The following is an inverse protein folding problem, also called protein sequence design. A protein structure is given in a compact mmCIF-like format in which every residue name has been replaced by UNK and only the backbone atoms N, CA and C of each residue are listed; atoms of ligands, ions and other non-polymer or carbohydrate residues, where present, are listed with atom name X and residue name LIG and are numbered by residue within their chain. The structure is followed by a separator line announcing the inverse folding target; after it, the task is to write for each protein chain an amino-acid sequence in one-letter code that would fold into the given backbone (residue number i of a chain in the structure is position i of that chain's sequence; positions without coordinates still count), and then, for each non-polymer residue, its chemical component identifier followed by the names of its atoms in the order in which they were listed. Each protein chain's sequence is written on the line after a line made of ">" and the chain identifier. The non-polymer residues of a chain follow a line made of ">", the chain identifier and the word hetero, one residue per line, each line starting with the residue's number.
data_IF_726450010516
#
_entry.id   IF_726450010516
#
_cell.length_a   1.000
_cell.length_b   1.000
_cell.length_c   1.000
_cell.angle_alpha   90.00
_cell.angle_beta   90.00
_cell.angle_gamma   90.00
#
_symmetry.space_group_name_H-M   'P 1'
#
loop_
_entity.id
_entity.type
_entity.pdbx_description
1 polymer ?
#
# COMPACT_ATOMS: atom_id res chain seq x y z
N UNK A 1 17.99 20.67 47.35
CA UNK A 1 16.61 20.31 46.96
C UNK A 1 16.05 21.29 46.04
N UNK A 2 16.37 22.65 45.55
CA UNK A 2 15.62 23.33 44.44
C UNK A 2 15.89 22.95 43.56
N UNK A 3 17.46 22.79 43.12
CA UNK A 3 18.18 22.44 41.71
C UNK A 3 17.85 21.10 41.54
N UNK A 4 17.91 19.98 42.06
CA UNK A 4 17.79 18.60 41.94
C UNK A 4 15.92 18.47 41.46
N UNK A 5 14.92 19.47 41.86
CA UNK A 5 13.90 19.43 41.87
C UNK A 5 13.52 20.18 39.96
N UNK A 6 14.68 21.00 39.73
CA UNK A 6 14.30 21.59 38.99
C UNK A 6 14.71 20.85 37.46
N UNK A 7 16.12 20.19 37.42
CA UNK A 7 16.41 19.29 36.65
C UNK A 7 15.60 17.88 36.54
N UNK A 8 14.70 17.50 37.64
CA UNK A 8 13.55 16.57 37.39
C UNK A 8 12.50 16.77 36.85
N UNK A 9 11.91 18.13 36.82
CA UNK A 9 11.02 18.73 36.15
C UNK A 9 11.72 19.02 34.30
N UNK A 10 13.03 19.45 34.70
CA UNK A 10 12.89 19.71 33.19
C UNK A 10 13.29 18.58 32.45
N UNK A 11 13.83 17.36 32.82
CA UNK A 11 13.74 15.72 32.05
C UNK A 11 12.43 15.51 32.04
N UNK A 12 11.11 15.29 33.19
CA UNK A 12 9.84 15.20 32.91
C UNK A 12 9.62 15.62 31.72
N UNK A 13 9.29 17.18 31.29
CA UNK A 13 8.96 17.92 30.51
C UNK A 13 9.88 17.64 29.02
N UNK A 14 10.84 17.79 29.13
CA UNK A 14 11.46 16.65 27.92
C UNK A 14 11.08 15.88 27.72
N UNK A 15 10.97 14.24 28.67
CA UNK A 15 10.18 13.34 28.05
C UNK A 15 8.99 13.19 27.50
N UNK A 16 8.07 14.45 28.31
CA UNK A 16 6.34 14.45 27.99
C UNK A 16 6.68 14.82 26.57
N UNK A 17 7.48 15.72 26.23
CA UNK A 17 7.82 16.34 24.91
C UNK A 17 7.97 15.30 23.32
N UNK A 18 9.31 14.69 24.12
CA UNK A 18 9.46 13.82 23.26
C UNK A 18 8.26 12.63 22.59
N UNK A 19 7.65 12.03 24.26
CA UNK A 19 6.34 11.10 23.55
C UNK A 19 5.02 11.60 22.78
N UNK A 20 5.02 12.81 23.49
CA UNK A 20 4.21 13.88 22.47
C UNK A 20 4.81 13.90 21.01
N UNK A 21 5.43 14.45 20.73
CA UNK A 21 6.16 14.50 19.53
C UNK A 21 6.35 13.38 18.75
N UNK A 22 6.91 12.12 19.01
CA UNK A 22 7.31 11.13 18.67
C UNK A 22 6.04 9.71 18.66
N UNK A 23 5.36 9.88 19.70
CA UNK A 23 4.22 8.95 19.51
C UNK A 23 2.75 9.59 19.03
N UNK A 24 2.46 10.44 20.06
CA UNK A 24 1.16 10.95 20.00
C UNK A 24 0.66 11.90 19.22
N UNK A 25 1.46 12.61 18.40
CA UNK A 25 1.47 13.84 17.55
C UNK A 25 1.08 12.64 15.97
N UNK A 26 0.21 12.73 15.44
CA UNK A 26 0.01 12.07 14.17
C UNK A 26 -1.64 13.18 13.45
N UNK A 27 -1.54 14.61 14.05
CA UNK A 27 -2.71 15.61 13.40
C UNK A 27 -2.29 15.14 11.91
N UNK A 28 -3.62 15.12 11.47
CA UNK A 28 -3.97 15.62 10.01
C UNK A 28 -4.40 17.18 9.72
N UNK A 29 -3.73 17.60 8.20
CA UNK A 29 -4.14 19.09 8.52
C UNK A 29 -5.74 19.33 7.88
N UNK A 30 -6.14 20.14 7.85
CA UNK A 30 -8.14 20.72 8.29
C UNK A 30 -8.07 20.77 6.39
N UNK A 31 -7.17 21.06 5.58
CA UNK A 31 -7.32 21.28 4.36
C UNK A 31 -6.10 20.95 3.68
N UNK A 32 -6.79 19.97 2.04
CA UNK A 32 -5.73 19.74 1.43
C UNK A 32 -5.21 20.21 -0.20
N UNK A 33 -4.59 20.72 -0.92
CA UNK A 33 -4.14 20.88 -2.01
C UNK A 33 -4.29 19.40 -2.92
N UNK A 34 -3.90 18.19 -2.47
CA UNK A 34 -4.61 17.40 -3.01
C UNK A 34 -5.91 17.07 -3.49
N UNK A 35 -6.24 17.39 -4.34
CA UNK A 35 -8.07 17.24 -4.85
C UNK A 35 -7.93 16.78 -6.34
N UNK A 36 -7.45 15.36 -6.41
CA UNK A 36 -8.24 14.36 -7.77
C UNK A 36 -9.46 14.62 -8.23
N UNK A 37 -9.75 14.75 -9.71
CA UNK A 37 -11.02 14.85 -10.08
C UNK A 37 -12.12 13.65 -10.22
N UNK A 38 -12.79 13.18 -9.25
CA UNK A 38 -13.34 12.02 -9.25
C UNK A 38 -14.08 11.60 -10.48
N UNK A 39 -14.76 12.81 -11.38
CA UNK A 39 -15.69 13.09 -12.48
C UNK A 39 -14.49 12.12 -13.58
N UNK A 40 -13.47 12.67 -13.90
CA UNK A 40 -12.22 12.32 -14.36
C UNK A 40 -11.79 11.19 -14.24
N UNK A 41 -11.45 10.76 -13.04
CA UNK A 41 -11.32 9.04 -12.57
C UNK A 41 -12.83 8.02 -13.18
N UNK A 42 -13.76 8.37 -12.66
CA UNK A 42 -14.81 7.51 -13.06
C UNK A 42 -14.84 7.42 -14.39
N UNK A 43 -15.03 8.78 -15.58
CA UNK A 43 -15.16 8.53 -17.02
C UNK A 43 -13.79 7.49 -17.46
N UNK A 44 -12.11 7.82 -16.90
CA UNK A 44 -11.56 6.68 -17.00
C UNK A 44 -11.48 5.53 -16.62
N UNK A 45 -12.45 5.42 -15.85
CA UNK A 45 -12.91 3.43 -15.05
C UNK A 45 -13.88 3.40 -16.34
N UNK A 46 -14.25 4.07 -16.93
CA UNK A 46 -15.70 3.72 -17.66
C UNK A 46 -14.80 2.99 -19.04
N UNK A 47 -15.48 1.68 -18.45
CA UNK A 47 -15.15 0.58 -19.65
C UNK A 47 -16.40 -0.65 -19.63
N UNK A 48 -16.67 -1.37 -21.04
CA UNK A 48 -17.80 -2.28 -21.09
C UNK A 48 -17.44 -3.16 -19.77
N UNK A 49 -18.78 -3.61 -18.79
CA UNK A 49 -19.06 -4.11 -17.98
C UNK A 49 -18.10 -5.67 -17.89
N UNK A 50 -18.39 -6.16 -18.57
CA UNK A 50 -17.82 -7.25 -19.32
C UNK A 50 -16.05 -7.52 -19.17
N UNK A 51 -15.95 -6.76 -19.36
CA UNK A 51 -14.52 -5.98 -19.39
C UNK A 51 -13.52 -6.18 -18.03
N UNK A 52 -14.52 -5.18 -16.82
CA UNK A 52 -14.50 -5.07 -15.70
C UNK A 52 -13.88 -5.81 -15.05
N UNK A 53 -13.05 -5.62 -13.51
CA UNK A 53 -13.25 -6.69 -12.58
C UNK A 53 -14.72 -7.21 -12.01
N UNK A 54 -14.71 -8.25 -11.92
CA UNK A 54 -15.82 -9.31 -11.11
C UNK A 54 -15.82 -9.64 -10.12
N UNK A 55 -14.63 -9.82 -9.46
CA UNK A 55 -14.18 -10.30 -7.84
C UNK A 55 -12.58 -10.07 -7.40
N UNK A 56 -12.22 -9.34 -5.98
CA UNK A 56 -11.28 -9.33 -5.71
C UNK A 56 -10.79 -9.82 -4.96
N UNK A 57 -9.52 -10.84 -5.27
CA UNK A 57 -8.91 -11.75 -4.61
C UNK A 57 -7.85 -11.10 -3.57
N UNK A 58 -7.47 -11.51 -2.75
CA UNK A 58 -6.38 -11.04 -1.30
C UNK A 58 -5.45 -12.45 -1.41
N UNK A 59 -4.40 -12.51 -1.47
CA UNK A 59 -3.55 -13.29 -0.94
C UNK A 59 -2.43 -12.93 0.28
N UNK A 60 -2.54 -13.13 1.64
CA UNK A 60 -1.66 -13.12 2.54
C UNK A 60 -0.59 -13.79 2.45
N UNK A 61 0.52 -12.85 2.46
CA UNK A 61 1.69 -13.39 2.19
C UNK A 61 2.33 -13.70 3.57
N UNK A 62 2.22 -12.29 4.46
CA UNK A 62 3.21 -12.48 5.81
C UNK A 62 2.69 -11.61 6.71
N UNK A 63 2.69 -11.57 7.61
CA UNK A 63 2.58 -10.64 9.27
C UNK A 63 3.35 -10.29 9.57
N UNK A 64 3.40 -9.18 10.22
CA UNK A 64 4.28 -9.08 11.03
C UNK A 64 3.24 -8.37 12.59
N UNK A 65 3.98 -8.02 14.03
CA UNK A 65 3.50 -7.94 14.91
C UNK A 65 4.07 -6.50 15.27
N UNK A 66 3.15 -5.64 15.60
CA UNK A 66 3.62 -4.40 15.78
C UNK A 66 2.55 -3.77 17.22
N UNK A 67 3.41 -2.64 18.47
CA UNK A 67 2.39 -1.95 19.10
C UNK A 67 1.62 -0.94 18.18
N UNK A 68 0.41 -1.22 18.48
CA UNK A 68 -0.91 -0.38 17.87
C UNK A 68 -0.58 1.31 17.29
N UNK A 69 0.44 1.61 18.44
CA UNK A 69 0.59 3.69 18.34
C UNK A 69 1.43 3.37 16.77
N UNK A 70 2.20 2.20 16.46
CA UNK A 70 3.12 2.23 15.23
C UNK A 70 1.95 2.65 13.93
N UNK A 71 1.02 2.18 14.15
CA UNK A 71 -0.07 1.40 13.14
C UNK A 71 -0.33 3.50 13.28
N UNK A 72 -1.27 3.94 14.35
CA UNK A 72 -2.19 5.26 14.62
C UNK A 72 -0.98 5.69 15.67
N UNK A 73 -0.81 7.26 15.97
CA UNK A 73 -0.21 7.62 16.37
C UNK A 73 -1.35 7.82 17.66
N UNK A 74 -0.66 7.97 19.12
CA UNK A 74 -1.52 7.23 20.11
C UNK A 74 -0.59 6.95 21.28
N UNK A 75 -1.41 6.68 22.85
CA UNK A 75 -0.48 6.03 23.59
C UNK A 75 -1.54 3.92 23.88
N UNK A 76 -1.66 4.17 22.63
CA UNK A 76 -2.37 2.73 22.45
C UNK A 76 -1.45 1.10 22.30
N UNK A 77 -0.58 0.52 22.90
CA UNK A 77 0.21 -0.21 22.98
C UNK A 77 0.09 -1.70 22.88
N UNK A 78 -1.71 -2.05 22.71
CA UNK A 78 -1.79 -4.00 22.60
C UNK A 78 -1.21 -3.88 21.36
N UNK A 79 -0.73 -5.12 21.18
CA UNK A 79 -0.23 -5.59 19.61
C UNK A 79 -1.17 -5.62 18.61
N UNK A 80 -1.01 -5.35 17.52
CA UNK A 80 -1.73 -5.11 16.37
C UNK A 80 -1.09 -6.30 15.12
N UNK A 81 -1.22 -7.15 14.22
CA UNK A 81 -1.41 -7.49 13.23
C UNK A 81 -1.49 -6.88 12.02
N UNK A 82 -0.01 -6.87 11.45
CA UNK A 82 0.15 -6.04 10.13
C UNK A 82 0.21 -7.12 8.69
N UNK A 83 -0.85 -7.05 8.44
CA UNK A 83 -0.96 -8.08 7.19
C UNK A 83 0.15 -7.76 6.12
N UNK A 84 0.80 -8.22 5.10
CA UNK A 84 1.49 -8.53 4.24
C UNK A 84 0.97 -9.29 2.81
N UNK A 85 0.36 -8.24 2.28
CA UNK A 85 -0.88 -8.70 1.05
C UNK A 85 -0.53 -8.51 -0.32
N UNK A 86 -1.19 -9.53 -1.17
CA UNK A 86 -1.15 -8.93 -2.83
C UNK A 86 -2.54 -8.96 -3.14
N UNK A 87 -3.03 -8.46 -4.19
CA UNK A 87 -4.42 -8.01 -4.32
C UNK A 87 -4.73 -9.03 -5.97
N UNK A 88 -5.42 -9.62 -6.09
CA UNK A 88 -6.15 -9.67 -7.73
C UNK A 88 -7.21 -9.53 -8.00
N UNK A 89 -7.14 -8.39 -9.20
CA UNK A 89 -8.69 -8.56 -9.84
C UNK A 89 -9.15 -9.16 -11.02
N UNK A 90 -9.94 -9.96 -10.83
CA UNK A 90 -10.72 -11.16 -11.76
C UNK A 90 -10.98 -10.52 -12.57
N UNK A 91 -11.15 -10.57 -13.91
CA UNK A 91 -11.67 -10.07 -15.06
C UNK A 91 -11.38 -11.12 -16.45
N UNK A 92 -12.67 -11.11 -17.20
CA UNK A 92 -12.89 -11.81 -18.71
C UNK A 92 -11.87 -10.69 -19.71
N UNK A 93 -11.21 -9.82 -19.20
CA UNK A 93 -10.48 -9.22 -19.92
C UNK A 93 -8.79 -9.53 -19.46
N UNK A 94 -8.47 -10.35 -18.33
CA UNK A 94 -7.60 -10.56 -18.04
C UNK A 94 -7.34 -10.01 -16.82
N UNK A 95 -6.51 -11.16 -15.99
CA UNK A 95 -6.46 -10.80 -14.03
C UNK A 95 -5.58 -9.74 -14.21
N UNK A 96 -5.70 -8.65 -13.44
CA UNK A 96 -4.76 -7.65 -13.17
C UNK A 96 -4.45 -7.67 -11.19
N UNK A 97 -3.12 -7.65 -11.33
CA UNK A 97 -2.45 -7.82 -9.93
C UNK A 97 -2.18 -6.24 -9.19
N UNK A 98 -2.63 -6.30 -7.92
CA UNK A 98 -2.02 -4.88 -7.36
C UNK A 98 -1.07 -5.49 -6.05
N UNK A 99 -0.18 -5.26 -6.52
CA UNK A 99 1.05 -5.62 -5.26
C UNK A 99 1.46 -6.96 -5.85
N UNK A 100 2.74 -6.96 -5.28
CA UNK A 100 3.42 -8.57 -5.63
C UNK A 100 4.23 -9.29 -4.71
N UNK A 101 4.17 -8.37 -3.40
CA UNK A 101 4.85 -8.40 -2.10
C UNK A 101 6.59 -8.39 -2.26
N UNK A 102 6.50 -9.58 -1.41
CA UNK A 102 8.56 -9.83 -1.40
C UNK A 102 8.96 -11.23 -1.26
N UNK A 103 10.19 -11.48 -1.48
CA UNK A 103 10.49 -13.36 -1.67
C UNK A 103 11.38 -13.49 -0.23
N UNK A 104 11.83 -14.17 -0.15
CA UNK A 104 12.44 -14.87 1.27
C UNK A 104 13.48 -13.98 1.54
N UNK A 105 14.23 -13.72 0.58
CA UNK A 105 15.75 -12.44 0.45
C UNK A 105 15.48 -11.14 0.95
N UNK A 106 13.95 -10.49 0.15
CA UNK A 106 14.01 -9.37 0.70
C UNK A 106 12.89 -9.17 1.93
N UNK A 107 12.71 -10.10 2.75
CA UNK A 107 11.59 -10.41 3.71
C UNK A 107 13.45 -9.93 4.87
N UNK A 108 13.97 -11.19 4.46
CA UNK A 108 15.40 -11.33 5.19
C UNK A 108 16.09 -9.84 5.33
N UNK A 109 16.81 -9.17 4.19
CA UNK A 109 17.23 -8.08 4.10
C UNK A 109 16.56 -6.75 4.49
N UNK A 110 15.21 -6.51 4.54
CA UNK A 110 14.61 -5.68 5.01
C UNK A 110 14.03 -5.92 6.90
N UNK A 111 14.16 -7.45 7.08
CA UNK A 111 13.66 -7.74 8.36
C UNK A 111 12.24 -7.84 9.01
N UNK A 112 11.79 -8.00 7.55
CA UNK A 112 10.19 -8.06 7.63
C UNK A 112 9.32 -9.35 7.35
N UNK A 113 8.42 -9.67 7.48
CA UNK A 113 7.59 -10.18 6.93
C UNK A 113 7.64 -11.90 8.13
N UNK A 114 7.64 -11.76 9.62
CA UNK A 114 7.98 -12.79 10.36
C UNK A 114 7.53 -14.11 10.15
N UNK A 115 6.12 -13.95 10.04
CA UNK A 115 5.41 -15.31 9.41
C UNK A 115 4.90 -15.33 8.29
N UNK A 116 5.52 -16.05 7.20
CA UNK A 116 6.41 -15.95 6.04
C UNK A 116 5.37 -17.07 5.63
N UNK A 117 4.41 -17.06 4.34
CA UNK A 117 3.92 -18.32 3.51
C UNK A 117 4.43 -18.59 2.49
N UNK A 118 5.11 -19.54 2.05
CA UNK A 118 6.01 -19.69 0.66
C UNK A 118 4.78 -20.23 0.11
N UNK A 119 3.52 -20.80 0.87
CA UNK A 119 2.51 -21.26 -0.18
C UNK A 119 2.05 -19.94 -0.90
N UNK A 120 1.77 -19.51 -0.78
CA UNK A 120 1.43 -17.62 -1.29
C UNK A 120 2.22 -17.18 -2.01
N UNK A 121 3.54 -17.31 -1.49
CA UNK A 121 4.66 -16.63 -2.19
C UNK A 121 4.66 -17.59 -4.16
N UNK A 122 4.16 -18.82 -3.93
CA UNK A 122 4.19 -19.82 -4.76
C UNK A 122 2.76 -19.10 -5.98
N UNK A 123 1.49 -19.14 -5.23
CA UNK A 123 0.83 -18.25 -5.96
C UNK A 123 0.67 -17.55 -6.07
N UNK A 124 1.51 -15.75 -5.58
CA UNK A 124 1.80 -14.76 -6.41
C UNK A 124 2.58 -14.78 -7.59
N UNK A 125 3.75 -15.90 -7.33
CA UNK A 125 4.32 -16.17 -8.31
C UNK A 125 3.75 -16.55 -9.89
N UNK A 126 2.73 -17.58 -9.51
CA UNK A 126 2.22 -18.34 -10.88
C UNK A 126 1.02 -17.15 -11.13
N UNK A 127 0.18 -16.17 -10.04
CA UNK A 127 -0.23 -14.88 -10.71
C UNK A 127 0.43 -14.31 -11.28
N UNK A 128 1.62 -13.77 -11.47
CA UNK A 128 2.21 -12.79 -11.91
C UNK A 128 2.83 -13.10 -13.66
N UNK A 129 2.65 -14.55 -13.83
CA UNK A 129 2.67 -15.18 -15.16
C UNK A 129 1.57 -15.38 -15.72
N UNK A 130 0.13 -15.78 -15.08
CA UNK A 130 -0.88 -15.45 -15.81
C UNK A 130 -1.51 -14.24 -15.65
N UNK A 131 -0.88 -13.25 -15.18
CA UNK A 131 -1.75 -11.77 -15.14
C UNK A 131 -1.75 -11.31 -16.53
N UNK A 132 -2.69 -10.33 -17.00
CA UNK A 132 -2.84 -9.45 -18.49
C UNK A 132 -1.67 -8.17 -17.93
N UNK A 133 -2.09 -7.78 -16.45
CA UNK A 133 -1.48 -6.52 -15.98
C UNK A 133 -1.14 -6.44 -14.51
N UNK A 134 0.25 -5.73 -14.12
CA UNK A 134 0.68 -5.83 -12.81
C UNK A 134 1.42 -4.73 -12.31
N UNK A 135 0.77 -3.92 -11.28
CA UNK A 135 0.65 -2.71 -11.17
C UNK A 135 1.17 -2.93 -10.23
N UNK A 136 1.59 -1.64 -8.98
CA UNK A 136 2.46 -1.87 -8.06
C UNK A 136 1.90 -0.31 -7.10
N UNK A 137 1.33 -0.27 -5.88
CA UNK A 137 0.49 0.95 -4.89
C UNK A 137 2.03 1.60 -4.75
N UNK A 138 3.15 0.93 -4.30
CA UNK A 138 4.63 1.66 -4.51
C UNK A 138 5.59 1.02 -4.44
N UNK A 139 6.67 1.25 -3.96
CA UNK A 139 8.24 1.30 -4.03
C UNK A 139 8.63 0.27 -3.01
N UNK A 140 7.33 0.04 -1.66
CA UNK A 140 8.38 -0.77 -0.67
C UNK A 140 8.67 -1.99 -0.99
N UNK A 141 9.43 -2.93 -0.06
CA UNK A 141 9.82 -4.19 0.07
C UNK A 141 8.66 -5.12 -0.51
N UNK A 142 7.53 -5.12 0.62
CA UNK A 142 6.29 -5.84 0.48
C UNK A 142 5.61 -5.54 -0.53
N UNK A 143 5.61 -4.75 -1.31
CA UNK A 143 5.00 -4.00 -2.73
C UNK A 143 5.47 -4.90 -3.97
N UNK A 144 6.53 -4.62 -4.20
CA UNK A 144 7.88 -4.46 -5.31
C UNK A 144 8.31 -5.51 -5.28
N UNK A 145 9.09 -5.42 -4.00
CA UNK A 145 10.31 -6.58 -3.76
C UNK A 145 10.72 -7.72 -4.28
N UNK A 146 9.34 -8.57 -4.56
CA UNK A 146 9.19 -10.07 -4.92
C UNK A 146 9.79 -9.46 -6.93
N UNK A 147 9.09 -8.86 -7.60
CA UNK A 147 9.18 -8.46 -9.09
C UNK A 147 10.57 -8.57 -9.66
N UNK A 148 11.40 -7.33 -8.96
CA UNK A 148 12.27 -7.69 -9.96
C UNK A 148 13.84 -8.93 -9.59
N UNK A 149 13.35 -9.70 -8.64
CA UNK A 149 13.41 -11.43 -8.44
C UNK A 149 12.97 -12.22 -9.05
N UNK A 150 11.79 -12.30 -9.88
CA UNK A 150 11.13 -13.06 -10.19
C UNK A 150 12.14 -14.20 -11.35
N UNK A 151 11.98 -15.44 -11.14
CA UNK A 151 12.88 -16.24 -12.29
C UNK A 151 12.01 -15.37 -13.83
N UNK A 152 10.88 -15.16 -13.85
CA UNK A 152 10.28 -15.16 -14.93
C UNK A 152 10.51 -13.49 -15.35
N UNK A 153 10.56 -12.80 -14.66
CA UNK A 153 11.04 -11.42 -15.54
C UNK A 153 11.00 -10.66 -16.80
N UNK A 154 11.39 -11.40 -17.47
CA UNK A 154 11.32 -11.01 -18.86
C UNK A 154 10.10 -11.28 -19.29
N UNK A 155 9.25 -12.21 -18.61
CA UNK A 155 8.06 -12.96 -19.34
C UNK A 155 6.79 -11.98 -18.84
N UNK A 156 7.25 -10.97 -17.91
CA UNK A 156 6.40 -10.01 -16.74
C UNK A 156 6.47 -8.68 -17.40
N UNK A 157 7.67 -8.40 -18.23
CA UNK A 157 8.15 -7.13 -18.43
C UNK A 157 6.51 -6.16 -19.39
N UNK A 158 6.04 -7.39 -20.37
CA UNK A 158 4.92 -6.46 -21.40
C UNK A 158 3.87 -6.28 -20.48
N UNK A 159 3.85 -6.69 -19.32
CA UNK A 159 2.51 -6.77 -18.13
C UNK A 159 2.55 -5.46 -17.29
N UNK A 160 3.72 -4.69 -16.89
CA UNK A 160 3.72 -3.94 -16.11
C UNK A 160 3.40 -2.35 -16.63
N UNK A 161 3.07 -1.85 -15.34
CA UNK A 161 2.71 -0.66 -15.07
C UNK A 161 2.85 -0.02 -14.10
N UNK A 162 4.60 0.46 -14.10
CA UNK A 162 5.14 1.25 -13.54
C UNK A 162 5.46 2.20 -13.83
N UNK A 163 5.77 3.33 -12.20
CA UNK A 163 5.94 4.64 -12.38
C UNK A 163 7.72 4.88 -12.86
N UNK A 164 8.09 5.83 -13.21
CA UNK A 164 9.25 5.64 -13.38
C UNK A 164 10.07 5.74 -11.92
N UNK A 165 9.79 5.78 -10.61
CA UNK A 165 9.95 5.96 -9.35
C UNK A 165 10.00 4.79 -9.02
N UNK A 166 9.45 4.02 -9.19
CA UNK A 166 8.86 2.66 -9.12
C UNK A 166 10.21 1.26 -9.55
N UNK A 167 10.50 1.74 -10.97
CA UNK A 167 11.47 0.90 -11.69
C UNK A 167 12.87 1.46 -10.78
N UNK A 168 13.20 2.80 -10.60
CA UNK A 168 14.39 3.30 -10.03
C UNK A 168 14.55 2.27 -8.80
N UNK A 169 13.68 2.41 -7.85
CA UNK A 169 13.81 1.89 -6.93
C UNK A 169 14.23 -0.08 -6.32
N UNK A 170 13.65 -1.01 -8.28
CA UNK A 170 14.02 -1.87 -7.99
C UNK A 170 15.48 -2.33 -7.86
N UNK A 171 16.49 -1.41 -7.76
CA UNK A 171 18.01 -1.35 -7.81
C UNK A 171 18.44 -1.98 -6.15
N UNK A 172 17.58 -1.73 -5.19
CA UNK A 172 17.54 -1.84 -3.88
C UNK A 172 17.04 -3.49 -3.36
N UNK A 173 16.63 -3.89 -4.04
CA UNK A 173 16.16 -5.12 -4.27
C UNK A 173 17.24 -6.28 -4.69
N UNK A 174 18.36 -5.91 -5.15
CA UNK A 174 19.20 -6.89 -6.08
C UNK A 174 19.90 -6.94 -5.34
N UNK A 175 20.93 -7.89 -5.50
CA UNK A 175 22.53 -8.08 -4.98
C UNK A 175 23.43 -6.85 -4.85
N UNK A 176 23.76 -6.87 -6.42
CA UNK A 176 24.53 -5.78 -7.30
C UNK A 176 24.11 -4.22 -7.02
N UNK A 177 23.22 -4.06 -6.39
CA UNK A 177 22.51 -2.79 -5.73
C UNK A 177 22.17 -2.35 -7.49
N UNK A 178 21.38 -2.93 -8.72
CA UNK A 178 21.31 -2.25 -9.93
C UNK A 178 19.84 -2.87 -10.22
N UNK A 179 19.29 -1.24 -11.17
CA UNK A 179 17.89 -1.57 -12.15
C UNK A 179 18.82 -3.40 -13.31
N UNK A 180 17.59 -3.64 -12.61
CA UNK A 180 17.65 -5.29 -13.78
C UNK A 180 17.41 -4.82 -14.98
N UNK A 181 18.50 -5.38 -16.39
CA UNK A 181 18.36 -4.90 -17.65
C UNK A 181 16.98 -5.33 -18.22
N UNK A 182 15.96 -6.24 -17.51
CA UNK A 182 14.78 -6.26 -18.43
C UNK A 182 14.15 -4.92 -18.38
N UNK A 183 14.45 -4.11 -17.29
CA UNK A 183 13.30 -2.92 -16.82
C UNK A 183 13.75 -1.90 -18.01
N UNK A 184 14.44 -1.77 -18.20
CA UNK A 184 14.83 -0.92 -19.59
C UNK A 184 13.88 -0.66 -20.82
N UNK A 185 13.23 -1.79 -20.88
CA UNK A 185 11.78 -2.23 -21.46
C UNK A 185 11.09 -1.88 -21.48
N UNK A 186 11.32 -1.45 -20.15
CA UNK A 186 9.23 -0.75 -19.42
C UNK A 186 9.15 0.64 -19.66
N UNK A 187 8.34 1.04 -20.25
CA UNK A 187 7.75 2.21 -20.55
C UNK A 187 7.02 2.68 -19.42
N UNK A 188 7.36 4.02 -18.76
CA UNK A 188 7.28 4.05 -16.92
C UNK A 188 5.39 4.86 -17.58
N UNK A 189 4.58 4.40 -16.89
CA UNK A 189 3.61 5.54 -16.72
C UNK A 189 3.71 6.66 -16.37
N UNK A 190 2.65 7.58 -16.58
CA UNK A 190 2.94 9.28 -16.26
C UNK A 190 2.90 9.21 -14.50
N UNK A 191 3.86 9.77 -13.79
CA UNK A 191 3.35 10.20 -12.01
C UNK A 191 2.47 12.00 -12.54
N UNK A 192 2.23 12.26 -13.62
CA UNK A 192 1.24 13.46 -13.87
C UNK A 192 0.31 13.23 -14.47
N UNK A 193 -1.11 13.16 -13.51
CA UNK A 193 -2.62 12.56 -13.85
C UNK A 193 -2.96 11.58 -13.91
N UNK A 194 -4.22 11.30 -14.31
CA UNK A 194 -4.99 9.71 -14.10
C UNK A 194 -4.09 9.18 -15.55
N UNK A 195 -4.06 7.70 -15.47
CA UNK A 195 -4.27 6.66 -16.05
C UNK A 195 -4.36 5.46 -16.29
N UNK A 196 -5.60 5.16 -17.26
CA UNK A 196 -6.17 3.53 -16.49
C UNK A 196 -5.35 2.90 -17.54
N UNK A 197 -4.87 2.10 -16.46
CA UNK A 197 -4.46 0.74 -16.74
C UNK A 197 -4.65 -0.61 -16.94
N UNK A 198 -5.92 -0.71 -16.46
CA UNK A 198 -6.41 -1.98 -17.05
C UNK A 198 -8.63 -1.09 -17.76
N UNK A 199 -8.95 -2.22 -18.48
CA UNK A 199 -10.89 -1.81 -18.27
C UNK A 199 -11.33 -2.07 -16.47
N UNK A 200 -11.64 -0.87 -15.86
CA UNK A 200 -12.13 -0.76 -14.86
C UNK A 200 -11.24 0.05 -13.85
N UNK A 201 -10.06 0.10 -14.20
CA UNK A 201 -8.25 0.30 -13.37
C UNK A 201 -7.89 1.79 -13.60
N UNK A 202 -7.94 2.38 -12.65
CA UNK A 202 -7.55 4.08 -12.58
C UNK A 202 -6.16 3.96 -11.80
N UNK A 203 -5.15 4.29 -12.05
CA UNK A 203 -3.89 4.40 -11.54
C UNK A 203 -3.93 6.64 -11.07
N UNK A 204 -3.75 6.07 -10.16
CA UNK A 204 -4.35 8.02 -9.61
C UNK A 204 -2.53 8.42 -8.39
N UNK A 205 -1.92 9.46 -9.44
CA UNK A 205 -0.33 9.75 -8.61
C UNK A 205 -0.77 10.06 -7.24
N UNK A 206 -0.26 9.70 -6.36
CA UNK A 206 -0.51 10.01 -4.44
C UNK A 206 1.13 10.15 -3.85
N UNK A 207 2.25 11.07 -4.35
CA UNK A 207 3.38 10.67 -3.90
C UNK A 207 3.27 11.70 -2.65
N UNK A 208 3.78 10.78 -1.66
CA UNK A 208 4.38 11.15 -0.17
C UNK A 208 4.59 9.81 0.34
N UNK A 209 4.16 9.05 0.88
CA UNK A 209 4.27 7.58 1.40
C UNK A 209 5.79 7.77 1.04
N UNK A 210 5.86 7.50 -0.76
CA UNK A 210 7.22 7.02 -1.71
C UNK A 210 6.89 8.08 -2.83
N UNK A 211 7.88 8.34 -3.39
CA UNK A 211 8.00 9.01 -4.53
C UNK A 211 6.97 8.34 -5.62
N UNK A 212 7.38 7.40 -5.63
CA UNK A 212 6.59 6.46 -6.92
C UNK A 212 4.85 5.97 -6.17
N UNK A 213 4.27 6.25 -4.90
CA UNK A 213 3.63 6.08 -4.50
C UNK A 213 2.04 6.17 -5.16
N UNK A 214 1.14 5.49 -5.31
CA UNK A 214 -0.43 5.76 -5.97
C UNK A 214 -1.30 5.31 -5.18
N UNK A 215 -2.48 5.45 -5.80
CA UNK A 215 -3.78 4.90 -5.35
C UNK A 215 -4.58 3.93 -6.94
N UNK A 216 -5.47 3.07 -6.70
CA UNK A 216 -6.15 2.61 -7.88
C UNK A 216 -7.48 2.74 -7.31
N UNK A 217 -8.10 3.47 -8.21
CA UNK A 217 -9.58 3.44 -8.65
C UNK A 217 -10.25 1.86 -9.52
N UNK A 218 -11.40 1.68 -9.13
CA UNK A 218 -11.68 0.09 -9.52
C UNK A 218 -13.06 0.31 -9.69
N UNK A 219 -13.42 0.50 -11.11
CA UNK A 219 -15.05 0.26 -10.79
C UNK A 219 -15.11 -0.91 -11.46
N UNK A 220 -16.28 -2.01 -10.78
CA UNK A 220 -16.31 -3.83 -10.66
C UNK A 220 -17.62 -3.70 -11.93
N UNK A 221 -17.64 -4.89 -12.48
CA UNK A 221 -18.47 -5.71 -13.37
C UNK A 221 -19.93 -5.15 -13.06
N UNK A 222 -19.89 -5.44 -11.39
CA UNK A 222 -21.71 -5.03 -10.48
C UNK A 222 -22.01 -3.57 -10.20
N UNK A 223 -21.33 -2.51 -10.81
CA UNK A 223 -21.04 -1.33 -10.52
C UNK A 223 -20.30 -0.80 -9.16
N UNK A 224 -20.05 -1.76 -8.60
CA UNK A 224 -19.38 -1.86 -6.95
C UNK A 224 -18.01 -0.58 -7.63
N UNK A 225 -17.46 0.61 -6.55
CA UNK A 225 -16.18 1.20 -6.85
C UNK A 225 -15.44 0.92 -5.53
N UNK A 226 -14.61 0.72 -5.73
CA UNK A 226 -12.73 -0.13 -4.79
C UNK A 226 -12.10 1.44 -4.95
N UNK A 227 -11.54 1.40 -4.14
CA UNK A 227 -10.20 2.22 -3.79
C UNK A 227 -9.14 1.57 -2.95
N UNK A 228 -8.16 1.11 -3.67
CA UNK A 228 -6.72 0.88 -2.77
C UNK A 228 -5.71 1.98 -2.70
N UNK A 229 -5.21 1.67 -1.76
CA UNK A 229 -4.71 3.22 -1.27
C UNK A 229 -3.53 2.57 -0.64
N UNK A 230 -2.90 1.70 -0.67
CA UNK A 230 -1.38 1.47 -0.44
C UNK A 230 -1.30 1.63 1.10
N UNK A 231 0.03 2.72 1.24
CA UNK A 231 0.75 2.75 2.52
C UNK A 231 -0.09 4.19 3.03
N UNK A 232 -1.03 4.52 2.43
CA UNK A 232 -1.09 6.14 2.53
C UNK A 232 -1.70 6.20 3.88
N UNK A 233 -2.55 5.00 4.76
CA UNK A 233 -2.93 4.59 5.47
C UNK A 233 -2.37 3.16 5.70
N UNK A 234 -2.06 2.55 6.99
CA UNK A 234 -1.93 1.00 7.23
C UNK A 234 -3.11 0.71 7.91
N UNK A 235 -4.18 1.33 8.45
CA UNK A 235 -5.52 0.64 8.97
C UNK A 235 -6.48 1.57 8.53
N UNK A 236 -7.85 1.34 8.69
CA UNK A 236 -8.60 1.69 8.43
C UNK A 236 -9.10 3.17 9.67
N UNK A 237 -8.54 2.65 10.89
CA UNK A 237 -8.51 3.70 12.25
C UNK A 237 -7.59 5.23 11.94
N UNK A 238 -6.73 4.82 10.89
CA UNK A 238 -6.26 6.29 10.35
C UNK A 238 -6.95 7.39 9.60
N UNK A 239 -7.56 6.61 9.44
CA UNK A 239 -9.25 7.36 8.73
C UNK A 239 -10.20 7.75 9.33
N UNK A 240 -11.18 6.81 10.00
CA UNK A 240 -12.07 6.82 11.00
C UNK A 240 -11.74 7.82 12.11
N UNK A 241 -9.81 7.80 12.73
CA UNK A 241 -9.77 8.90 13.76
C UNK A 241 -8.86 9.78 13.04
N UNK A 242 -8.78 10.31 12.15
CA UNK A 242 -8.13 11.30 11.26
C UNK A 242 -6.32 11.60 11.76
N UNK A 243 -6.23 10.21 11.93
CA UNK A 243 -4.60 10.44 12.80
C UNK A 243 -3.81 9.43 11.86
N UNK A 244 -2.32 10.02 11.44
CA UNK A 244 -1.57 9.23 10.92
C UNK A 244 -0.72 8.58 11.96
N UNK A 245 0.48 7.64 11.30
CA UNK A 245 1.18 7.09 12.17
C UNK A 245 1.78 7.55 13.13
N UNK A 246 2.57 7.35 14.11
CA UNK A 246 3.60 7.86 14.77
C UNK A 246 4.92 7.76 14.40
N UNK A 247 5.87 9.24 14.58
CA UNK A 247 6.89 9.63 13.97
C UNK A 247 7.81 8.59 14.39
N UNK A 248 7.57 8.09 15.82
CA UNK A 248 8.56 6.74 16.28
C UNK A 248 9.03 5.83 15.16
N UNK A 249 7.98 5.28 14.61
CA UNK A 249 8.08 3.91 14.07
C UNK A 249 8.17 4.28 12.78
N UNK A 250 7.28 5.30 12.15
CA UNK A 250 8.07 5.89 10.55
C UNK A 250 9.91 6.14 10.77
N UNK A 251 10.17 7.45 11.78
CA UNK A 251 11.26 7.82 11.07
C UNK A 251 12.67 7.00 12.06
N UNK A 252 12.42 6.63 13.11
CA UNK A 252 13.41 5.47 14.03
C UNK A 252 13.41 4.13 13.97
N UNK A 253 12.40 3.29 13.73
CA UNK A 253 12.01 2.07 13.31
C UNK A 253 12.38 1.48 12.30
N UNK A 254 11.55 1.99 11.62
CA UNK A 254 11.25 1.67 9.77
C UNK A 254 12.10 2.48 8.77
N UNK A 255 12.71 3.44 8.80
CA UNK A 255 13.89 4.85 8.59
C UNK A 255 13.27 4.78 7.08
N UNK A 256 11.59 4.82 7.12
CA UNK A 256 11.29 5.16 5.99
C UNK A 256 11.34 6.97 5.33
N UNK A 257 11.31 7.26 4.06
CA UNK A 257 12.26 8.26 3.12
C UNK A 257 10.65 8.86 2.86
N UNK A 258 9.49 8.64 3.83
CA UNK A 258 8.14 9.28 3.69
C UNK A 258 8.02 11.05 4.25
N UNK A 259 7.83 11.59 3.00
CA UNK A 259 7.59 12.90 2.68
C UNK A 259 6.11 12.89 3.71
N UNK A 260 6.10 12.63 4.93
CA UNK A 260 4.96 13.03 5.82
C UNK A 260 3.83 14.36 5.45
N UNK A 261 4.67 15.76 5.11
CA UNK A 261 3.57 16.55 4.79
C UNK A 261 2.45 15.98 3.61
N UNK A 262 3.47 15.11 2.92
CA UNK A 262 2.19 15.10 0.94
C UNK A 262 2.00 13.83 1.53
N UNK A 263 2.36 13.12 2.76
CA UNK A 263 1.25 11.87 2.72
C UNK A 263 -0.16 12.18 3.22
N UNK A 264 0.01 13.26 4.26
CA UNK A 264 -1.07 13.70 4.70
C UNK A 264 -1.97 14.56 4.26
N UNK A 265 -1.91 15.18 3.10
CA UNK A 265 -2.38 15.79 2.06
C UNK A 265 -3.01 15.01 1.61
N UNK A 266 -2.73 13.46 1.14
CA UNK A 266 -3.79 12.29 0.99
C UNK A 266 -4.73 12.05 1.84
N UNK A 267 -4.21 11.74 2.98
CA UNK A 267 -4.55 11.17 3.72
C UNK A 267 -5.83 12.25 4.58
N UNK A 268 -5.80 13.54 4.20
CA UNK A 268 -6.98 14.66 4.38
C UNK A 268 -7.93 14.48 3.68
N UNK A 269 -7.69 14.24 2.41
CA UNK A 269 -8.56 14.28 1.07
C UNK A 269 -9.15 12.73 1.23
N UNK A 270 -8.88 11.98 1.14
CA UNK A 270 -8.89 10.78 1.99
C UNK A 270 -10.37 10.21 2.67
N UNK A 271 -10.20 11.29 3.62
CA UNK A 271 -10.99 11.68 4.77
C UNK A 271 -12.42 12.06 4.42
N UNK A 272 -12.58 13.09 3.71
CA UNK A 272 -13.47 13.74 2.79
C UNK A 272 -13.65 13.07 1.53
N UNK A 273 -13.25 12.36 0.79
CA UNK A 273 -13.52 11.69 -0.21
C UNK A 273 -14.83 10.38 0.41
N UNK A 274 -14.05 9.88 1.00
CA UNK A 274 -14.82 8.92 2.02
C UNK A 274 -16.40 9.46 2.51
N UNK A 275 -16.24 10.43 3.36
CA UNK A 275 -17.40 10.78 3.70
C UNK A 275 -18.31 11.62 2.78
N UNK A 276 -17.89 12.32 1.18
CA UNK A 276 -18.69 12.42 0.09
C UNK A 276 -18.94 11.15 -0.46
N UNK A 277 -18.48 9.95 -0.51
CA UNK A 277 -18.67 8.44 -1.37
C UNK A 277 -19.01 7.59 -0.35
N UNK A 278 -19.73 7.14 0.68
CA UNK A 278 -19.76 5.95 1.64
C UNK A 278 -19.56 4.60 0.81
N UNK A 279 -20.28 4.68 -0.41
CA UNK A 279 -20.49 3.24 -0.62
C UNK A 279 -18.95 2.77 -1.67
N UNK A 280 -18.21 3.84 -1.85
CA UNK A 280 -16.98 3.37 -2.09
C UNK A 280 -16.02 2.68 -1.09
N UNK A 281 -15.55 1.48 -1.39
CA UNK A 281 -14.91 0.70 -0.60
C UNK A 281 -13.58 0.70 -0.29
N UNK A 282 -12.95 1.49 0.49
CA UNK A 282 -11.31 2.20 0.73
C UNK A 282 -10.69 0.51 1.33
N UNK A 283 -9.53 0.02 0.46
CA UNK A 283 -8.89 -1.09 1.18
C UNK A 283 -7.08 -0.35 0.99
N UNK A 284 -7.20 -0.62 2.38
CA UNK A 284 -5.19 -0.44 2.94
C UNK A 284 -4.81 -1.64 2.81
N UNK A 285 -3.26 -1.57 2.47
CA UNK A 285 -2.74 -2.98 2.45
C UNK A 285 -2.34 -3.72 3.34
N UNK A 286 -2.41 -2.98 4.58
CA UNK A 286 -2.07 -3.65 5.91
C UNK A 286 -3.11 -4.14 7.02
N UNK A 287 -4.09 -3.26 6.67
CA UNK A 287 -4.85 -3.94 8.15
C UNK A 287 -5.50 -4.84 7.97
N UNK A 288 -4.76 -5.99 8.71
CA UNK A 288 -5.36 -7.45 8.82
C UNK A 288 -6.55 -8.13 9.20
N UNK A 289 -6.89 -6.70 10.35
CA UNK A 289 -8.54 -7.15 11.13
C UNK A 289 -9.35 -6.91 9.80
N UNK A 290 -9.46 -5.84 9.32
CA UNK A 290 -9.84 -5.21 8.28
C UNK A 290 -10.41 -6.21 7.03
N UNK A 291 -9.42 -6.43 6.43
CA UNK A 291 -9.07 -7.31 5.26
C UNK A 291 -9.33 -9.00 5.76
N UNK A 292 -9.62 -9.21 6.57
CA UNK A 292 -10.03 -10.58 7.21
C UNK A 292 -11.81 -10.24 7.22
N UNK A 293 -12.18 -9.20 8.17
CA UNK A 293 -14.14 -8.37 8.00
C UNK A 293 -14.20 -8.76 6.34
N UNK A 294 -13.39 -7.69 5.31
CA UNK A 294 -13.98 -7.97 4.22
C UNK A 294 -13.78 -9.40 3.61
N UNK A 295 -13.11 -10.21 3.81
CA UNK A 295 -13.43 -11.40 3.07
C UNK A 295 -14.36 -12.34 3.96
N UNK A 296 -14.46 -12.45 5.26
CA UNK A 296 -15.75 -12.96 5.96
C UNK A 296 -16.80 -12.29 6.18
N UNK A 297 -17.54 -11.00 4.66
CA UNK A 297 -18.23 -10.30 4.57
C UNK A 297 -19.12 -10.76 2.71
N UNK A 298 -17.49 -11.49 2.06
CA UNK A 298 -17.59 -11.93 0.70
C UNK A 298 -17.37 -10.73 -0.08
N UNK A 299 -16.71 -9.62 0.62
CA UNK A 299 -16.47 -8.23 -0.15
C UNK A 299 -15.14 -8.97 -0.84
N UNK A 300 -14.32 -9.48 -0.14
CA UNK A 300 -12.77 -9.79 -0.79
C UNK A 300 -13.18 -11.40 -0.55
N UNK A 301 -12.80 -12.17 -1.61
CA UNK A 301 -11.78 -13.76 -1.78
C UNK A 301 -10.89 -13.94 -1.44
N UNK A 302 -10.17 -15.06 -0.25
CA UNK A 302 -9.18 -15.32 0.07
C UNK A 302 -8.50 -16.34 -0.92
N UNK A 303 -7.39 -15.43 -1.14
CA UNK A 303 -6.18 -16.41 -1.80
C UNK A 303 -6.37 -16.36 -3.02
N UNK A 304 -5.38 -16.96 -3.89
CA UNK A 304 -5.29 -16.45 -5.48
C UNK A 304 -5.99 -18.27 -6.10
N UNK A 305 -6.28 -18.77 -5.24
CA UNK A 305 -7.01 -19.73 -6.15
C UNK A 305 -5.83 -21.48 -5.45
N UNK A 306 -6.40 -22.14 -6.32
CA UNK A 306 -4.94 -23.29 -5.96
C UNK A 306 -4.35 -22.97 -7.64
N UNK A 307 -2.77 -23.47 -7.46
CA UNK A 307 -1.64 -23.63 -8.11
C UNK A 307 -2.79 -24.98 -9.09
N UNK A 308 -2.93 -24.30 -10.52
CA UNK A 308 -2.88 -25.55 -11.57
C UNK A 308 -1.55 -26.17 -11.67
N UNK A 309 -1.68 -27.69 -11.44
CA UNK A 309 -0.54 -27.90 -11.76
C UNK A 309 -0.09 -27.81 -13.47
#
# INVERSE_FOLDING_TARGET
>A
MRFTVGIALCLLLGLGGFVYFFIVDGRVPQSTDFNPSIADIRRLANAPAEERPSAIEVEFLAEDQLPFFGLQAGLDFRSATMARSAFRLKSNWGNTLIDVGMDRYVAALFKTGKKFDDTSLARIGSAMVTARRIVVTHEHPDHLGYLPRSKSLDTLIPKLRLTREQIEATAQYMEDGRIPEAFRGVDPVSSKGFTSVAPGVVLIPAPGHTPGSVLFFVQMADGREVLFVGDIVWTMSNIRDETGRSRLVQSVLMQTSEDRPKTYQVLRWLISFMDQNPDVLVVPSHDDSYLRELVASGRLVQGFGQLQP
#
